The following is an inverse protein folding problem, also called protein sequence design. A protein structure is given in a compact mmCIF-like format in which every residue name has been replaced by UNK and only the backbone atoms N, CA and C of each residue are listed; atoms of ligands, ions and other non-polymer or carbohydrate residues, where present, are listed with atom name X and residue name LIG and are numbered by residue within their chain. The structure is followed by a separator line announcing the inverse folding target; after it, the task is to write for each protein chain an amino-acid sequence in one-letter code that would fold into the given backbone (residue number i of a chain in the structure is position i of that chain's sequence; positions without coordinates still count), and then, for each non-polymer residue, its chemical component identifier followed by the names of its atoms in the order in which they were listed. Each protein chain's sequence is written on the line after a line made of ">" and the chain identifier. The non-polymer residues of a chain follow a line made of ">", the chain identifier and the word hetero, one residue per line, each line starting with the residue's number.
data_IF_343749903963
#
_entry.id   IF_343749903963
#
_cell.length_a   1.000
_cell.length_b   1.000
_cell.length_c   1.000
_cell.angle_alpha   90.00
_cell.angle_beta   90.00
_cell.angle_gamma   90.00
#
_symmetry.space_group_name_H-M   'P 1'
#
loop_
_entity.id
_entity.type
_entity.pdbx_description
1 polymer ?
#
# COMPACT_ATOMS: atom_id res chain seq x y z
N UNK A 1 -53.90 -15.45 15.55
CA UNK A 1 -52.46 -15.11 16.05
C UNK A 1 -51.43 -15.72 15.28
N UNK A 2 -51.49 -16.40 14.34
CA UNK A 2 -50.56 -16.79 13.13
C UNK A 2 -50.19 -16.02 12.69
N UNK A 3 -50.40 -14.44 11.81
CA UNK A 3 -49.38 -13.28 11.58
C UNK A 3 -48.61 -12.83 12.10
N UNK A 4 -49.10 -12.62 13.05
CA UNK A 4 -48.17 -11.97 14.40
C UNK A 4 -46.88 -12.69 14.80
N UNK A 5 -46.67 -13.84 14.68
CA UNK A 5 -45.66 -14.42 14.79
C UNK A 5 -44.46 -14.90 13.51
N UNK A 6 -45.49 -14.28 12.26
CA UNK A 6 -44.44 -14.75 10.74
C UNK A 6 -43.76 -13.11 10.87
N UNK A 7 -43.99 -11.98 11.17
CA UNK A 7 -43.40 -10.91 11.26
C UNK A 7 -42.94 -10.68 11.43
N UNK A 8 -42.29 -10.80 13.61
CA UNK A 8 -41.23 -10.79 14.45
C UNK A 8 -40.50 -11.55 13.71
N UNK A 9 -40.54 -13.33 13.38
CA UNK A 9 -39.29 -14.13 12.57
C UNK A 9 -38.76 -13.27 11.57
N UNK A 10 -39.51 -12.93 10.77
CA UNK A 10 -38.97 -12.17 9.72
C UNK A 10 -38.42 -10.67 9.91
N UNK A 11 -38.34 -10.29 10.89
CA UNK A 11 -37.89 -8.89 11.43
C UNK A 11 -36.55 -9.22 12.13
N UNK A 12 -36.36 -10.55 13.01
CA UNK A 12 -35.23 -11.04 13.51
C UNK A 12 -34.00 -11.71 12.44
N UNK A 13 -34.80 -12.02 11.27
CA UNK A 13 -33.75 -12.42 9.67
C UNK A 13 -32.68 -11.41 9.44
N UNK A 14 -33.86 -9.91 9.42
CA UNK A 14 -32.81 -9.14 8.83
C UNK A 14 -31.99 -8.53 9.62
N UNK A 15 -31.82 -8.62 10.56
CA UNK A 15 -30.72 -8.01 11.68
C UNK A 15 -29.39 -9.03 11.52
N UNK A 16 -29.50 -10.25 10.97
CA UNK A 16 -28.65 -11.18 11.05
C UNK A 16 -27.66 -10.77 10.05
N UNK A 17 -27.89 -10.08 8.60
CA UNK A 17 -27.57 -9.88 7.64
C UNK A 17 -26.07 -9.13 7.06
N UNK A 18 -26.33 -7.84 8.05
CA UNK A 18 -25.31 -7.00 8.36
C UNK A 18 -24.19 -6.87 9.06
N UNK A 19 -23.90 -8.21 9.59
CA UNK A 19 -22.69 -8.33 10.74
C UNK A 19 -21.24 -8.89 9.89
N UNK A 20 -21.06 -8.62 8.07
CA UNK A 20 -19.16 -8.62 7.68
C UNK A 20 -18.27 -8.05 7.48
N UNK A 21 -17.60 -8.31 8.26
CA UNK A 21 -16.06 -7.35 8.68
C UNK A 21 -15.67 -7.04 7.46
N UNK A 22 -15.98 -7.53 6.46
CA UNK A 22 -15.09 -6.97 5.20
C UNK A 22 -16.01 -7.68 4.12
N UNK A 23 -15.83 -6.63 3.08
CA UNK A 23 -16.68 -7.19 1.82
C UNK A 23 -15.52 -7.58 0.63
N UNK A 24 -15.66 -8.17 -0.42
CA UNK A 24 -14.60 -8.80 -1.31
C UNK A 24 -15.35 -8.28 -2.90
N UNK A 25 -14.94 -7.94 -3.74
CA UNK A 25 -15.47 -7.46 -5.07
C UNK A 25 -14.72 -8.41 -5.65
N UNK A 26 -15.38 -9.73 -6.11
CA UNK A 26 -15.08 -10.96 -7.02
C UNK A 26 -14.51 -10.19 -8.31
N UNK A 27 -13.79 -10.29 -9.29
CA UNK A 27 -12.96 -10.15 -10.20
C UNK A 27 -14.05 -10.49 -11.32
N UNK A 28 -14.44 -9.48 -12.33
CA UNK A 28 -15.31 -10.06 -13.24
C UNK A 28 -14.68 -10.54 -14.58
N UNK A 29 -13.51 -10.22 -14.53
CA UNK A 29 -12.19 -10.15 -15.90
C UNK A 29 -11.52 -11.58 -15.99
N UNK A 30 -12.59 -12.32 -17.46
CA UNK A 30 -12.86 -13.64 -17.56
C UNK A 30 -10.96 -13.78 -18.29
N UNK A 31 -10.17 -13.10 -18.15
CA UNK A 31 -9.04 -12.90 -18.58
C UNK A 31 -7.98 -13.64 -16.63
N UNK A 32 -8.57 -13.32 -15.68
CA UNK A 32 -8.05 -13.28 -14.48
C UNK A 32 -8.69 -14.24 -13.89
N UNK A 33 -9.68 -15.50 -14.34
CA UNK A 33 -10.21 -16.37 -14.03
C UNK A 33 -9.64 -17.82 -13.14
N UNK A 34 -8.75 -17.89 -13.15
CA UNK A 34 -7.25 -18.33 -13.36
C UNK A 34 -7.16 -18.20 -11.48
N UNK A 35 -7.34 -17.05 -11.31
CA UNK A 35 -7.19 -16.97 -9.68
C UNK A 35 -9.04 -16.43 -9.03
N UNK A 36 -9.46 -17.93 -7.93
CA UNK A 36 -10.35 -17.93 -7.46
C UNK A 36 -9.58 -17.33 -6.15
N UNK A 37 -11.00 -16.41 -5.41
CA UNK A 37 -10.40 -15.50 -4.51
C UNK A 37 -11.98 -15.42 -3.58
N UNK A 38 -11.88 -15.75 -2.25
CA UNK A 38 -12.98 -15.16 -1.35
C UNK A 38 -12.70 -14.71 0.03
N UNK A 39 -13.56 -14.32 0.94
CA UNK A 39 -13.02 -14.42 2.61
C UNK A 39 -13.24 -15.29 2.82
N UNK A 40 -12.78 -15.56 4.16
CA UNK A 40 -13.43 -16.69 4.91
C UNK A 40 -14.68 -16.63 5.43
N UNK A 41 -15.11 -17.22 6.25
CA UNK A 41 -16.56 -17.12 6.56
C UNK A 41 -16.72 -16.15 8.02
N UNK A 42 -15.92 -15.85 8.58
CA UNK A 42 -15.46 -14.37 9.28
C UNK A 42 -14.97 -13.54 8.80
N UNK A 43 -14.79 -13.17 7.70
CA UNK A 43 -14.24 -11.94 6.92
C UNK A 43 -13.12 -11.58 7.60
N UNK A 44 -12.21 -12.16 7.91
CA UNK A 44 -10.68 -11.86 8.79
C UNK A 44 -9.66 -12.12 7.86
N UNK A 45 -9.85 -13.56 6.94
CA UNK A 45 -8.71 -13.66 5.95
C UNK A 45 -9.22 -13.59 4.61
N UNK A 46 -8.03 -13.26 3.39
CA UNK A 46 -8.38 -13.40 2.10
C UNK A 46 -7.84 -14.82 1.56
N UNK A 47 -8.58 -15.73 1.20
CA UNK A 47 -8.69 -16.93 0.26
C UNK A 47 -8.39 -16.75 -0.47
N UNK A 48 -7.00 -17.22 -1.34
CA UNK A 48 -6.47 -17.05 -2.22
C UNK A 48 -6.24 -18.59 -3.50
N UNK A 49 -6.45 -18.79 -4.21
CA UNK A 49 -6.14 -20.39 -4.96
C UNK A 49 -5.99 -19.79 -6.21
N UNK A 50 -4.88 -20.14 -6.89
CA UNK A 50 -4.33 -19.99 -8.17
C UNK A 50 -4.10 -21.21 -9.00
N UNK A 51 -4.57 -20.98 -10.37
CA UNK A 51 -4.39 -22.25 -11.00
C UNK A 51 -2.49 -22.35 -11.51
N UNK A 52 -2.42 -20.71 -11.41
CA UNK A 52 -0.71 -20.98 -11.18
C UNK A 52 0.04 -20.24 -10.36
N UNK A 53 1.15 -20.35 -9.88
CA UNK A 53 1.93 -20.18 -8.44
C UNK A 53 1.43 -18.50 -8.57
N UNK A 54 1.36 -17.93 -7.30
CA UNK A 54 1.12 -16.45 -6.44
C UNK A 54 2.47 -16.36 -6.02
N UNK A 55 3.25 -15.47 -6.63
CA UNK A 55 3.84 -14.52 -6.35
C UNK A 55 3.81 -13.66 -4.72
N UNK A 56 3.23 -12.81 -5.06
CA UNK A 56 3.39 -11.59 -3.76
C UNK A 56 1.41 -11.49 -4.35
N UNK A 57 1.13 -10.74 -3.11
CA UNK A 57 0.17 -9.93 -2.55
C UNK A 57 0.18 -8.69 -2.50
N UNK A 58 0.08 -7.85 -2.35
CA UNK A 58 -0.15 -6.03 -2.16
C UNK A 58 -1.48 -5.56 -1.82
N UNK A 59 -2.01 -4.94 -0.35
CA UNK A 59 -3.00 -4.38 -0.33
C UNK A 59 -2.37 -2.92 0.16
N UNK A 60 -3.52 -2.27 -0.57
CA UNK A 60 -2.87 -0.64 -0.48
C UNK A 60 -3.93 0.14 -0.51
N UNK A 61 -4.18 1.66 0.16
CA UNK A 61 -4.71 2.43 -0.08
C UNK A 61 -4.05 3.63 -0.37
N UNK A 62 -4.55 4.92 0.08
CA UNK A 62 -3.65 6.26 0.27
C UNK A 62 -2.69 6.27 1.11
N UNK A 63 -2.76 5.55 2.57
CA UNK A 63 -2.39 6.00 3.77
C UNK A 63 -1.47 4.40 4.54
N UNK A 64 -1.77 3.22 3.84
CA UNK A 64 -1.46 1.88 4.24
C UNK A 64 -1.01 1.12 2.84
N UNK A 65 -0.04 0.17 2.90
CA UNK A 65 0.57 -0.41 2.22
C UNK A 65 1.48 -1.70 3.14
N UNK A 66 0.69 -2.88 2.66
CA UNK A 66 1.32 -4.44 3.17
C UNK A 66 1.50 -5.37 1.91
N UNK A 67 2.44 -6.08 1.92
CA UNK A 67 2.74 -6.79 1.22
C UNK A 67 2.81 -8.15 1.84
N UNK A 68 2.70 -9.10 1.08
CA UNK A 68 2.82 -10.76 1.14
C UNK A 68 3.43 -11.47 0.39
N UNK A 69 4.22 -12.04 0.96
CA UNK A 69 5.12 -13.12 0.27
C UNK A 69 4.52 -14.35 0.11
N UNK A 70 3.62 -14.78 -0.90
CA UNK A 70 3.17 -16.18 -1.02
C UNK A 70 4.27 -17.44 -1.95
N UNK A 71 4.42 -17.27 -2.90
CA UNK A 71 5.62 -17.82 -3.34
C UNK A 71 4.50 -19.90 -3.79
N UNK A 72 3.27 -19.63 -3.60
CA UNK A 72 2.76 -20.99 -3.47
C UNK A 72 1.11 -20.85 -4.46
N UNK A 73 0.81 -21.73 -4.65
CA UNK A 73 -1.09 -21.84 -5.53
C UNK A 73 -1.61 -21.14 -4.55
N UNK A 74 -1.94 -21.61 -3.51
CA UNK A 74 -2.71 -21.49 -2.36
C UNK A 74 -2.85 -21.02 -1.60
N UNK A 75 -3.38 -19.69 -0.66
CA UNK A 75 -2.66 -18.57 0.20
C UNK A 75 -4.09 -18.28 1.33
N UNK A 76 -3.59 -17.58 2.34
CA UNK A 76 -4.57 -17.40 3.47
C UNK A 76 -3.88 -15.76 3.93
N UNK A 77 -4.49 -15.18 3.51
CA UNK A 77 -3.73 -13.20 3.69
C UNK A 77 -4.63 -12.94 4.99
N UNK A 78 -4.29 -13.04 6.28
CA UNK A 78 -4.81 -12.22 7.15
C UNK A 78 -4.74 -10.48 7.12
N UNK A 79 -6.04 -10.43 7.63
CA UNK A 79 -6.76 -9.11 7.62
C UNK A 79 -6.72 -8.20 8.31
N UNK A 80 -5.94 -9.06 9.80
CA UNK A 80 -6.16 -8.21 11.22
C UNK A 80 -5.32 -7.34 10.95
N UNK A 81 -3.95 -7.06 10.35
CA UNK A 81 -3.63 -5.61 10.52
C UNK A 81 -3.79 -4.86 9.78
N UNK A 82 -4.91 -5.01 8.57
CA UNK A 82 -5.37 -3.97 7.55
C UNK A 82 -6.05 -2.77 8.36
N UNK A 83 -6.18 -2.03 8.55
CA UNK A 83 -7.11 -1.05 9.15
C UNK A 83 -8.48 -0.68 8.91
N UNK A 84 -9.40 -0.42 8.85
CA UNK A 84 -11.05 0.35 8.17
C UNK A 84 -10.71 0.74 7.24
N UNK A 85 -11.41 0.45 6.10
CA UNK A 85 -11.54 1.44 4.84
C UNK A 85 -11.00 0.37 3.51
N UNK A 86 -11.13 1.37 1.98
CA UNK A 86 -10.93 0.59 1.26
C UNK A 86 -9.59 0.22 0.61
N UNK A 87 -9.57 -1.10 0.16
CA UNK A 87 -8.22 -1.67 -0.35
C UNK A 87 -8.27 -1.90 -1.52
N UNK A 88 -7.08 -1.73 -2.58
CA UNK A 88 -6.91 -1.96 -3.36
C UNK A 88 -5.65 -3.54 -3.39
N UNK A 89 -6.01 -4.78 -3.54
CA UNK A 89 -5.95 -6.01 -3.72
C UNK A 89 -5.20 -6.46 -4.86
N UNK A 90 -3.61 -5.95 -4.58
CA UNK A 90 -2.86 -6.69 -6.21
C UNK A 90 -2.33 -8.13 -5.93
N UNK A 91 -3.00 -9.39 -6.62
CA UNK A 91 -2.11 -10.22 -6.78
C UNK A 91 -1.35 -10.86 -8.25
N UNK A 92 0.07 -10.91 -7.51
CA UNK A 92 0.59 -11.17 -9.14
C UNK A 92 0.60 -12.78 -9.16
N UNK A 93 0.11 -13.34 -10.03
CA UNK A 93 0.01 -14.47 -10.45
C UNK A 93 0.78 -15.06 -11.93
N UNK A 94 2.08 -15.95 -11.73
CA UNK A 94 2.70 -15.42 -12.56
C UNK A 94 3.36 -14.30 -13.46
N UNK A 95 3.03 -14.17 -14.67
CA UNK A 95 3.13 -12.82 -15.62
C UNK A 95 1.85 -12.06 -15.52
N UNK A 96 0.79 -12.14 -14.91
CA UNK A 96 -0.51 -11.50 -14.33
C UNK A 96 -0.77 -10.87 -13.22
N UNK A 97 -1.03 -9.35 -13.39
CA UNK A 97 -1.04 -9.09 -12.23
C UNK A 97 -2.77 -8.47 -12.02
N UNK A 98 -3.49 -8.92 -11.33
CA UNK A 98 -4.83 -9.00 -11.38
C UNK A 98 -5.19 -8.30 -9.81
N UNK A 99 -6.35 -7.16 -10.39
CA UNK A 99 -6.55 -6.46 -9.28
C UNK A 99 -8.12 -6.56 -8.46
N UNK A 100 -8.43 -7.15 -7.01
CA UNK A 100 -9.44 -7.01 -6.12
C UNK A 100 -9.63 -5.88 -5.81
N UNK A 101 -10.67 -5.78 -5.65
CA UNK A 101 -11.24 -4.48 -4.45
C UNK A 101 -11.87 -4.88 -2.90
N UNK A 102 -11.08 -4.58 -2.08
CA UNK A 102 -11.27 -5.02 -0.44
C UNK A 102 -11.91 -3.77 0.49
N UNK A 103 -12.88 -3.98 0.80
CA UNK A 103 -13.59 -3.15 1.80
C UNK A 103 -13.82 -3.56 2.75
N UNK A 104 -13.41 -2.79 4.27
CA UNK A 104 -12.94 -3.55 5.53
C UNK A 104 -14.17 -2.46 6.50
N UNK A 105 -14.90 -2.45 6.99
CA UNK A 105 -15.93 -2.24 7.84
C UNK A 105 -15.86 -2.18 9.47
N UNK A 106 -15.55 -3.18 9.61
CA UNK A 106 -14.43 -3.48 11.05
C UNK A 106 -13.32 -3.46 11.23
N UNK A 107 -13.20 -3.25 12.41
CA UNK A 107 -11.38 -3.44 13.08
C UNK A 107 -11.38 -4.87 13.50
N UNK A 108 -10.89 -5.63 13.02
CA UNK A 108 -10.66 -7.32 13.70
C UNK A 108 -9.89 -7.22 15.07
N UNK A 109 -9.22 -6.17 15.44
CA UNK A 109 -8.28 -6.11 16.73
C UNK A 109 -9.45 -6.40 18.24
N UNK A 110 -10.89 -5.73 17.62
CA UNK A 110 -11.71 -5.86 18.81
C UNK A 110 -12.53 -7.06 18.97
N UNK A 111 -12.26 -8.39 17.96
CA UNK A 111 -12.83 -9.92 18.10
C UNK A 111 -11.87 -10.62 18.95
N UNK A 112 -10.95 -10.48 18.83
CA UNK A 112 -10.16 -11.44 19.32
C UNK A 112 -10.49 -11.23 21.35
N UNK A 113 -10.36 -12.07 21.58
CA UNK A 113 -10.62 -12.18 23.42
C UNK A 113 -8.93 -12.10 23.67
N UNK A 114 -8.52 -10.45 24.39
CA UNK A 114 -7.55 -9.89 25.01
C UNK A 114 -7.74 -11.14 26.25
N UNK A 115 -6.92 -12.57 26.30
CA UNK A 115 -6.84 -13.35 27.20
C UNK A 115 -5.71 -12.31 28.29
N UNK A 116 -6.15 -11.94 29.31
CA UNK A 116 -5.40 -11.45 29.99
C UNK A 116 -4.19 -12.81 30.55
N UNK A 117 -3.19 -12.01 30.96
CA UNK A 117 -2.26 -12.98 31.73
C UNK A 117 -2.31 -13.37 32.88
N UNK A 118 -2.01 -15.09 32.74
CA UNK A 118 -1.92 -15.91 33.83
C UNK A 118 -0.69 -16.49 33.64
N UNK A 119 0.51 -16.04 34.07
CA UNK A 119 2.30 -17.18 34.40
C UNK A 119 1.65 -18.06 35.25
N UNK A 120 1.79 -19.26 35.10
CA UNK A 120 2.05 -20.21 36.17
C UNK A 120 1.85 -21.68 35.56
N UNK A 121 3.91 -22.08 35.92
CA UNK A 121 4.14 -23.61 35.70
C UNK A 121 4.11 -24.81 34.89
N UNK A 122 4.90 -25.14 34.44
CA UNK A 122 6.22 -26.11 34.18
C UNK A 122 5.61 -27.55 33.79
N UNK A 123 5.94 -28.04 32.99
CA UNK A 123 6.66 -29.62 32.65
C UNK A 123 6.84 -29.76 31.63
N UNK A 124 8.26 -29.61 30.45
CA UNK A 124 9.26 -30.11 30.22
C UNK A 124 9.35 -31.49 29.42
N UNK A 125 9.78 -31.34 27.98
CA UNK A 125 11.11 -32.22 27.61
C UNK A 125 11.81 -31.32 26.85
N UNK A 126 12.93 -31.13 26.89
CA UNK A 126 14.10 -30.65 26.48
C UNK A 126 14.41 -31.97 25.35
N UNK A 127 15.25 -31.12 24.44
CA UNK A 127 16.44 -29.94 23.98
C UNK A 127 16.48 -30.69 22.49
N UNK A 128 17.22 -29.46 21.59
CA UNK A 128 18.78 -29.26 21.78
C UNK A 128 18.66 -28.03 20.50
N UNK A 129 19.20 -26.83 21.16
CA UNK A 129 20.30 -26.02 21.12
C UNK A 129 20.98 -25.88 19.91
N UNK A 130 20.91 -24.20 18.99
CA UNK A 130 22.06 -23.95 19.42
C UNK A 130 21.36 -22.23 19.45
N UNK A 131 22.46 -21.22 20.13
CA UNK A 131 22.06 -20.04 20.73
C UNK A 131 22.91 -19.34 19.43
N UNK A 132 22.77 -18.29 19.71
CA UNK A 132 23.46 -17.10 19.75
C UNK A 132 22.73 -15.68 20.23
N UNK A 133 22.53 -15.27 21.67
CA UNK A 133 22.38 -13.90 21.77
C UNK A 133 23.01 -12.60 22.05
N UNK A 134 22.56 -11.60 21.47
CA UNK A 134 22.45 -10.51 21.96
C UNK A 134 21.89 -9.69 22.66
N UNK A 135 21.21 -9.42 23.58
CA UNK A 135 20.18 -8.35 24.12
C UNK A 135 21.10 -7.09 24.22
N UNK A 136 20.18 -6.15 23.77
CA UNK A 136 19.98 -4.81 24.35
C UNK A 136 18.97 -4.02 24.58
N UNK A 137 18.07 -4.33 25.42
CA UNK A 137 16.63 -3.50 25.20
C UNK A 137 17.19 -2.06 26.43
N UNK A 138 16.29 -0.91 25.99
CA UNK A 138 16.21 0.21 27.07
C UNK A 138 15.11 0.61 26.22
N UNK A 139 13.95 0.68 27.30
CA UNK A 139 12.76 1.72 26.73
C UNK A 139 13.26 2.77 27.57
N UNK A 140 12.81 4.23 27.68
CA UNK A 140 11.92 5.08 28.97
C UNK A 140 11.69 6.49 28.03
N UNK A 141 10.85 6.76 28.89
CA UNK A 141 9.83 7.80 28.09
C UNK A 141 10.41 9.32 28.43
N UNK A 142 9.46 10.21 27.95
CA UNK A 142 8.98 11.70 27.48
C UNK A 142 8.98 12.47 29.16
N UNK A 143 10.03 13.35 29.45
CA UNK A 143 9.22 14.50 29.12
C UNK A 143 10.65 15.79 29.72
N UNK A 144 9.98 17.13 29.38
CA UNK A 144 10.08 18.83 29.58
C UNK A 144 11.49 19.57 28.77
N UNK A 145 10.54 20.42 28.07
CA UNK A 145 11.03 21.67 27.79
C UNK A 145 11.86 22.07 28.94
N UNK A 146 13.41 23.61 28.30
CA UNK A 146 13.67 24.63 28.49
C UNK A 146 14.89 25.11 27.28
N UNK A 147 14.81 25.46 26.84
CA UNK A 147 15.85 26.80 26.00
C UNK A 147 16.56 27.81 27.44
N UNK A 148 17.57 28.21 26.24
CA UNK A 148 17.90 29.02 25.66
C UNK A 148 19.70 29.18 24.81
N UNK A 149 19.05 29.35 23.58
CA UNK A 149 20.08 30.15 23.05
C UNK A 149 21.44 29.74 23.11
N UNK A 150 22.06 29.09 22.26
CA UNK A 150 23.33 29.35 21.44
C UNK A 150 23.54 29.11 20.02
N UNK A 151 23.59 29.96 18.65
CA UNK A 151 23.41 29.46 17.35
C UNK A 151 24.65 29.00 17.17
N UNK A 152 24.58 27.67 16.98
CA UNK A 152 25.70 26.65 15.89
C UNK A 152 24.77 26.56 14.75
N UNK A 153 25.16 26.60 13.37
CA UNK A 153 24.35 26.25 12.29
C UNK A 153 24.40 25.03 12.43
N UNK A 154 23.18 24.53 12.15
CA UNK A 154 22.91 23.01 12.01
C UNK A 154 23.00 22.73 10.51
N UNK A 155 24.57 21.92 10.05
CA UNK A 155 24.22 20.92 9.34
C UNK A 155 23.16 20.40 8.93
N UNK A 156 23.00 20.50 7.21
CA UNK A 156 21.23 20.01 7.37
C UNK A 156 21.38 18.49 8.02
N UNK A 157 20.41 18.09 8.98
CA UNK A 157 20.43 17.13 9.35
C UNK A 157 19.62 16.01 8.24
N UNK A 158 20.59 14.84 7.71
CA UNK A 158 20.24 14.20 5.88
C UNK A 158 19.26 13.70 6.35
N UNK A 159 17.78 14.25 5.49
CA UNK A 159 16.29 14.28 5.50
C UNK A 159 15.93 12.63 5.15
N UNK A 160 15.93 11.87 6.10
CA UNK A 160 16.00 10.03 5.54
C UNK A 160 14.62 10.26 4.56
N UNK A 161 15.20 9.57 3.55
CA UNK A 161 13.88 9.42 2.51
C UNK A 161 13.40 8.27 2.51
N UNK A 162 12.02 8.17 2.76
CA UNK A 162 11.46 7.24 3.38
C UNK A 162 10.41 6.92 1.64
N UNK A 163 10.89 7.15 0.47
CA UNK A 163 10.51 6.81 -0.70
C UNK A 163 10.26 7.64 -1.66
N UNK A 164 9.99 7.22 -2.70
CA UNK A 164 10.02 8.00 -3.94
C UNK A 164 8.21 8.08 -5.18
N UNK A 165 7.96 9.72 -4.96
CA UNK A 165 6.97 9.90 -5.52
C UNK A 165 7.15 9.97 -7.24
N UNK A 166 6.21 9.18 -8.11
CA UNK A 166 6.62 8.74 -9.31
C UNK A 166 5.47 9.27 -10.05
N UNK A 167 5.30 9.90 -10.99
CA UNK A 167 4.63 10.08 -12.03
C UNK A 167 4.79 9.71 -13.53
N UNK A 168 4.28 8.56 -14.30
CA UNK A 168 4.29 8.53 -15.27
C UNK A 168 3.40 8.09 -16.34
N UNK A 169 3.69 9.67 -17.12
CA UNK A 169 2.41 10.21 -18.42
C UNK A 169 2.82 8.87 -19.75
N UNK A 170 1.73 8.25 -20.09
CA UNK A 170 2.35 7.52 -21.08
C UNK A 170 1.32 8.06 -22.47
N UNK A 171 1.90 8.22 -23.53
CA UNK A 171 1.23 9.22 -24.85
C UNK A 171 1.92 8.72 -25.75
N UNK A 172 0.55 7.62 -26.35
CA UNK A 172 0.47 6.91 -27.35
C UNK A 172 -0.34 7.65 -29.16
N UNK A 173 -0.06 9.19 -29.27
CA UNK A 173 -0.23 9.96 -30.21
C UNK A 173 -1.88 9.91 -30.10
N UNK A 174 -2.66 9.59 -29.93
CA UNK A 174 -3.82 10.08 -29.77
C UNK A 174 -4.78 9.65 -28.11
N UNK A 175 -4.24 9.17 -27.27
CA UNK A 175 -4.48 9.18 -26.08
C UNK A 175 -3.13 9.29 -25.42
N UNK A 176 -3.20 9.90 -23.85
CA UNK A 176 -2.74 9.81 -22.65
C UNK A 176 -3.12 8.75 -21.55
N UNK A 177 -2.37 8.61 -20.84
CA UNK A 177 -1.87 7.91 -19.77
C UNK A 177 -1.64 8.32 -18.61
N UNK A 178 -1.89 8.79 -17.77
CA UNK A 178 -1.08 9.34 -16.04
C UNK A 178 -1.08 8.23 -15.56
N UNK A 179 -0.21 7.54 -14.87
CA UNK A 179 0.27 6.22 -13.83
C UNK A 179 1.01 7.41 -12.52
N UNK A 180 0.46 7.09 -11.28
CA UNK A 180 0.90 7.93 -10.34
C UNK A 180 1.22 6.96 -9.30
N UNK A 181 2.30 6.64 -8.63
CA UNK A 181 2.85 5.72 -7.54
C UNK A 181 3.53 5.96 -6.64
N UNK A 182 3.44 5.22 -5.34
CA UNK A 182 4.73 5.48 -4.55
C UNK A 182 5.66 4.28 -5.08
N UNK A 183 6.52 4.48 -4.88
CA UNK A 183 7.69 3.45 -5.14
C UNK A 183 9.39 3.24 -4.39
N UNK A 184 10.21 2.18 -4.01
CA UNK A 184 11.49 2.08 -4.02
C UNK A 184 12.38 2.93 -4.83
N UNK A 185 13.86 2.92 -4.27
CA UNK A 185 15.16 3.27 -5.59
C UNK A 185 14.89 2.07 -6.21
N UNK A 186 14.87 1.08 -5.65
CA UNK A 186 15.16 -0.14 -7.14
C UNK A 186 14.14 0.04 -8.21
N UNK A 187 13.00 0.70 -7.70
CA UNK A 187 11.73 0.68 -8.88
C UNK A 187 11.81 2.08 -9.46
N UNK A 188 11.98 2.93 -8.71
CA UNK A 188 12.89 4.29 -9.80
C UNK A 188 13.89 4.05 -10.82
N UNK A 189 14.82 3.70 -10.11
CA UNK A 189 16.57 3.10 -10.96
C UNK A 189 15.67 2.05 -12.22
N UNK A 190 14.67 1.09 -12.14
CA UNK A 190 14.39 0.40 -12.76
C UNK A 190 13.02 1.63 -14.13
N UNK A 191 12.92 2.14 -13.35
CA UNK A 191 11.91 3.21 -14.43
C UNK A 191 12.68 3.92 -15.20
N UNK A 192 13.71 5.19 -14.18
CA UNK A 192 14.32 5.75 -15.22
C UNK A 192 15.40 4.99 -16.38
N UNK A 193 16.17 3.61 -16.07
CA UNK A 193 16.81 3.05 -16.92
C UNK A 193 16.00 2.46 -18.77
N UNK A 194 14.19 2.38 -18.14
CA UNK A 194 13.28 1.70 -18.86
C UNK A 194 12.87 3.15 -19.94
N UNK A 195 12.55 4.32 -19.20
CA UNK A 195 12.16 5.79 -19.53
C UNK A 195 13.23 6.09 -21.03
N UNK A 196 14.63 5.91 -20.52
CA UNK A 196 15.98 6.37 -21.28
C UNK A 196 15.56 5.65 -22.54
N UNK A 197 15.70 4.13 -22.78
CA UNK A 197 15.17 2.97 -23.69
C UNK A 197 13.97 3.62 -24.87
N UNK A 198 12.96 3.96 -24.03
CA UNK A 198 11.59 4.47 -24.50
C UNK A 198 11.73 5.71 -25.12
N UNK A 199 12.52 6.32 -24.66
CA UNK A 199 12.17 7.89 -25.17
C UNK A 199 13.20 7.91 -26.74
N UNK A 200 14.19 6.99 -27.10
CA UNK A 200 14.45 6.52 -28.02
C UNK A 200 13.28 5.99 -29.64
N UNK A 201 12.55 5.66 -28.84
CA UNK A 201 11.51 4.65 -29.23
C UNK A 201 10.35 5.81 -30.60
N UNK A 202 10.08 5.68 -31.72
CA UNK A 202 8.41 6.55 -31.98
C UNK A 202 7.71 6.67 -31.28
N UNK A 203 6.94 5.47 -30.22
CA UNK A 203 5.89 5.18 -29.43
C UNK A 203 6.38 6.22 -28.12
N UNK A 204 7.62 5.83 -27.27
CA UNK A 204 7.91 6.40 -26.41
C UNK A 204 8.41 7.73 -26.00
N UNK A 205 8.84 8.50 -27.24
CA UNK A 205 9.46 9.79 -27.46
C UNK A 205 8.41 10.71 -26.60
N UNK A 206 7.36 10.46 -26.79
CA UNK A 206 5.99 11.37 -25.87
C UNK A 206 5.74 11.27 -24.49
N UNK A 207 6.26 9.83 -24.19
CA UNK A 207 6.09 9.69 -22.27
C UNK A 207 6.81 10.66 -22.03
N UNK A 208 6.56 10.76 -20.54
CA UNK A 208 6.65 12.01 -19.37
C UNK A 208 7.16 11.07 -17.95
N UNK A 209 7.99 10.55 -17.88
CA UNK A 209 8.61 10.54 -16.27
C UNK A 209 8.83 11.71 -15.36
N UNK A 210 8.28 11.94 -13.99
CA UNK A 210 8.51 12.74 -13.08
C UNK A 210 8.89 12.13 -12.23
N UNK A 211 9.96 11.63 -10.65
CA UNK A 211 10.17 11.50 -9.71
C UNK A 211 10.96 12.46 -8.81
N UNK A 212 9.99 12.68 -7.61
CA UNK A 212 10.09 13.03 -6.29
C UNK A 212 10.47 12.24 -5.50
N UNK A 213 11.57 12.76 -4.22
CA UNK A 213 11.79 12.24 -3.07
C UNK A 213 10.89 12.58 -1.58
N UNK A 214 10.17 12.08 -1.41
CA UNK A 214 9.67 11.96 0.00
C UNK A 214 9.90 11.64 0.69
N UNK A 215 10.23 12.33 2.28
CA UNK A 215 11.15 12.73 3.43
C UNK A 215 10.03 12.07 4.73
N UNK A 216 8.68 11.87 4.43
CA UNK A 216 7.65 11.88 5.07
C UNK A 216 6.39 11.74 4.49
N UNK A 217 6.05 10.54 3.98
CA UNK A 217 4.77 9.99 2.71
C UNK A 217 3.29 10.46 3.69
N UNK A 218 3.19 10.19 5.07
CA UNK A 218 1.73 11.13 5.56
C UNK A 218 1.32 12.38 5.58
N UNK A 219 2.74 13.25 5.25
CA UNK A 219 2.50 14.90 5.62
C UNK A 219 2.64 15.32 3.55
N UNK A 220 3.00 14.28 2.92
CA UNK A 220 2.87 14.46 1.95
C UNK A 220 1.45 14.46 1.10
N UNK A 221 1.24 13.00 1.20
CA UNK A 221 -0.08 12.48 1.21
C UNK A 221 -1.13 13.91 1.54
N UNK A 222 -1.26 13.51 2.81
CA UNK A 222 -2.36 15.37 2.98
C UNK A 222 -1.90 16.25 2.96
N UNK A 223 -1.02 16.87 2.70
CA UNK A 223 -0.63 18.19 1.46
C UNK A 223 -1.24 17.87 -0.38
N UNK A 224 -0.74 17.02 -0.68
CA UNK A 224 -0.91 16.41 -2.27
C UNK A 224 -2.41 16.67 -2.28
N UNK A 225 -3.77 16.05 -1.23
CA UNK A 225 -5.23 16.08 -1.44
C UNK A 225 -5.34 17.54 -1.48
N UNK A 226 -4.45 18.33 -0.51
CA UNK A 226 -5.55 19.55 -0.47
C UNK A 226 -4.53 20.88 -1.59
N UNK A 227 -3.63 20.55 -1.92
CA UNK A 227 -2.77 20.96 -3.02
C UNK A 227 -2.72 20.05 -4.20
N UNK A 228 -3.89 20.70 -5.22
CA UNK A 228 -3.46 19.76 -6.60
C UNK A 228 -2.12 20.32 -7.28
N UNK A 229 -1.45 21.31 -7.35
CA UNK A 229 -0.72 21.65 -7.54
C UNK A 229 0.75 21.82 -7.24
N UNK A 230 1.12 20.69 -5.98
CA UNK A 230 2.18 20.73 -5.20
C UNK A 230 3.47 20.72 -5.61
N UNK A 231 3.52 20.60 -7.04
CA UNK A 231 4.40 20.13 -8.04
C UNK A 231 5.36 21.89 -8.29
N UNK A 232 4.33 22.83 -7.75
CA UNK A 232 4.50 24.28 -8.13
C UNK A 232 5.50 25.17 -6.80
N UNK A 233 5.01 23.78 -5.59
CA UNK A 233 5.83 24.54 -4.35
C UNK A 233 7.57 24.83 -4.48
N UNK A 234 7.82 26.24 -3.68
CA UNK A 234 8.63 26.23 -3.61
C UNK A 234 9.99 25.92 -3.17
N UNK A 235 9.37 25.56 -1.36
CA UNK A 235 9.89 24.71 -0.72
C UNK A 235 8.91 24.01 0.14
N UNK A 236 9.32 22.52 0.80
CA UNK A 236 8.43 21.76 1.62
C UNK A 236 10.14 20.99 2.15
N UNK A 237 8.98 20.65 3.69
CA UNK A 237 9.94 20.09 4.28
C UNK A 237 10.04 18.46 4.59
N UNK A 238 8.83 18.02 3.68
CA UNK A 238 8.18 16.78 3.56
C UNK A 238 8.69 15.66 2.44
N UNK A 239 8.63 16.68 1.26
CA UNK A 239 9.37 16.41 0.07
C UNK A 239 10.04 17.06 -0.87
N UNK A 240 10.86 16.65 -1.45
CA UNK A 240 11.95 17.68 -2.43
C UNK A 240 11.16 17.94 -3.48
N UNK A 241 11.45 19.75 -3.22
CA UNK A 241 10.16 20.08 -4.43
C UNK A 241 10.86 20.21 -6.00
N UNK A 242 12.38 19.97 -6.06
CA UNK A 242 13.30 19.41 -7.14
C UNK A 242 13.16 18.21 -7.27
N UNK A 243 12.29 17.71 -8.45
CA UNK A 243 12.17 16.23 -9.07
C UNK A 243 13.65 16.14 -9.46
N UNK A 244 14.32 14.91 -8.77
CA UNK A 244 15.32 13.87 -8.86
C UNK A 244 15.32 13.82 -10.01
N UNK A 245 14.34 13.62 -10.90
CA UNK A 245 14.73 12.85 -12.57
C UNK A 245 13.53 13.74 -13.37
N UNK A 246 13.32 14.44 -13.99
CA UNK A 246 12.02 14.49 -15.16
C UNK A 246 12.73 14.38 -17.08
N UNK A 247 11.91 13.85 -17.11
CA UNK A 247 12.18 13.30 -19.05
C UNK A 247 12.52 14.43 -19.60
N UNK A 248 13.86 14.73 -20.32
CA UNK A 248 14.11 15.78 -21.26
C UNK A 248 13.44 16.16 -22.06
N UNK A 249 12.48 17.53 -22.57
CA UNK A 249 11.74 18.00 -22.82
C UNK A 249 12.41 17.98 -24.54
N UNK A 250 11.86 17.50 -25.44
CA UNK A 250 12.37 17.81 -26.32
C UNK A 250 12.04 19.09 -27.41
N UNK A 251 12.93 20.02 -27.71
CA UNK A 251 12.77 21.25 -27.31
C UNK A 251 12.14 21.93 -28.98
N UNK A 252 11.98 20.53 -30.11
CA UNK A 252 11.78 20.57 -31.09
C UNK A 252 10.25 20.98 -31.19
N UNK A 253 9.53 20.92 -30.65
CA UNK A 253 7.96 20.68 -30.66
C UNK A 253 7.09 21.92 -30.29
N UNK A 254 8.19 23.40 -29.78
CA UNK A 254 7.52 24.48 -30.15
C UNK A 254 7.13 25.52 -31.41
N UNK A 255 8.01 24.33 -32.44
CA UNK A 255 8.19 25.32 -33.70
C UNK A 255 7.02 25.19 -34.62
N UNK A 256 6.06 24.46 -34.59
CA UNK A 256 4.58 23.98 -35.56
C UNK A 256 3.41 24.53 -34.50
N UNK A 257 3.17 25.98 -34.19
CA UNK A 257 2.14 26.61 -33.47
C UNK A 257 2.54 27.77 -34.81
N UNK A 258 2.66 27.66 -36.51
CA UNK A 258 2.43 29.12 -36.79
C UNK A 258 1.00 28.82 -37.55
#
# INVERSE_FOLDING_TARGET
>A
MMKRTSTILLLLLTTLIYGQNSTLFQNINFRAAELKHQLNTSGDSLLLHGERRIEKVVIFNSDFEKTFEVKDHSSKIPLIDIPVGRYVAEVKVADKLIILTLLRHEDLKDILPQNKVVEQSHEELEETVINNTVNTGISFQENQRVSPANAKLKEPEEKIITGYWIIHEISNGHRSRKITRMGDKEVVDLMIAKNELDLRTKAGKFNTLTIWEVYDTGKFFRFKRLNANYAEETESDFFNVNPIYTTPKNKNLEKTKV
#
